data_IF_919328870321
#
_entry.id   IF_919328870321
#
_cell.length_a   1.000
_cell.length_b   1.000
_cell.length_c   1.000
_cell.angle_alpha   90.00
_cell.angle_beta   90.00
_cell.angle_gamma   90.00
#
_symmetry.space_group_name_H-M   'P 1'
#
loop_
_entity.id
_entity.type
_entity.pdbx_description
1 polymer ?
#
# COMPACT_ATOMS: atom_id res chain seq x y z
N UNK A 1 -27.95 -8.57 -19.33
CA UNK A 1 -26.25 -7.76 -19.53
C UNK A 1 -25.20 -8.45 -18.63
N UNK A 2 -24.82 -8.89 -19.19
CA UNK A 2 -23.34 -9.51 -18.58
C UNK A 2 -22.56 -8.52 -17.97
N UNK A 3 -22.63 -8.12 -16.28
CA UNK A 3 -21.34 -7.38 -15.55
C UNK A 3 -19.96 -7.32 -16.82
N UNK A 4 -19.19 -7.28 -17.62
CA UNK A 4 -17.86 -6.98 -17.67
C UNK A 4 -17.77 -6.98 -16.36
N UNK A 5 -16.26 -7.99 -16.39
CA UNK A 5 -15.19 -7.94 -15.60
C UNK A 5 -14.41 -6.92 -15.31
N UNK A 6 -14.29 -6.14 -13.92
CA UNK A 6 -12.97 -4.84 -14.32
C UNK A 6 -11.91 -5.24 -13.48
N UNK A 7 -10.47 -4.78 -14.45
CA UNK A 7 -9.52 -4.91 -13.45
C UNK A 7 -8.94 -3.51 -13.03
N UNK A 8 -8.57 -3.17 -11.80
CA UNK A 8 -8.43 -1.90 -10.79
C UNK A 8 -6.39 -1.95 -11.03
N UNK A 9 -6.06 -1.19 -11.24
CA UNK A 9 -4.66 -0.26 -11.23
C UNK A 9 -4.23 0.53 -10.22
N UNK A 10 -3.51 0.78 -9.53
CA UNK A 10 -2.98 1.99 -9.12
C UNK A 10 -1.59 2.23 -9.31
N UNK A 11 -1.22 3.21 -9.44
CA UNK A 11 -0.06 3.60 -10.05
C UNK A 11 0.80 4.82 -9.00
N UNK A 12 2.33 5.01 -8.50
CA UNK A 12 2.33 6.47 -7.87
C UNK A 12 2.76 6.93 -9.04
N UNK A 13 2.56 8.21 -9.40
CA UNK A 13 3.26 9.60 -9.59
C UNK A 13 4.46 10.22 -8.89
N UNK A 14 4.74 9.78 -7.57
CA UNK A 14 5.77 10.20 -6.71
C UNK A 14 6.74 8.89 -6.16
N UNK A 15 7.64 8.88 -5.66
CA UNK A 15 8.53 7.83 -4.83
C UNK A 15 8.20 7.79 -3.91
N UNK A 16 7.33 9.07 -2.91
CA UNK A 16 7.12 8.66 -1.76
C UNK A 16 5.32 8.14 -1.90
N UNK A 17 4.67 7.97 -2.71
CA UNK A 17 3.87 7.12 -2.53
C UNK A 17 3.61 5.75 -3.26
N UNK A 18 5.04 5.51 -4.22
CA UNK A 18 5.66 4.30 -4.07
C UNK A 18 5.61 3.67 -2.98
N UNK A 19 6.56 4.31 -1.61
CA UNK A 19 6.88 3.76 -0.86
C UNK A 19 5.25 3.32 0.15
N UNK A 20 4.09 4.15 0.29
CA UNK A 20 3.28 4.13 0.89
C UNK A 20 2.96 2.99 0.30
N UNK A 21 2.64 2.53 -0.99
CA UNK A 21 1.76 1.76 -1.49
C UNK A 21 2.17 -0.02 -1.26
N UNK A 22 3.89 0.41 -0.86
CA UNK A 22 4.89 -0.64 -1.14
C UNK A 22 4.51 -1.06 0.74
N UNK A 23 4.37 -0.65 1.56
CA UNK A 23 4.43 -0.16 2.67
C UNK A 23 2.82 -1.15 3.14
N UNK A 24 1.96 -0.57 2.56
CA UNK A 24 0.20 -0.99 2.39
C UNK A 24 -0.07 -2.58 2.36
N UNK A 25 1.08 -2.85 1.07
CA UNK A 25 1.19 -4.33 0.77
C UNK A 25 2.00 -4.99 1.32
N UNK A 26 2.62 -4.70 2.20
CA UNK A 26 3.66 -5.41 3.20
C UNK A 26 2.92 -5.87 4.41
N UNK A 27 2.10 -4.25 4.71
CA UNK A 27 1.38 -4.88 6.23
C UNK A 27 -0.12 -5.76 5.80
N UNK A 28 -0.73 -5.18 4.71
CA UNK A 28 -1.60 -6.76 4.48
C UNK A 28 -1.03 -8.05 4.14
N UNK A 29 -0.10 -8.20 3.59
CA UNK A 29 0.61 -9.58 3.71
C UNK A 29 1.08 -9.66 4.96
N UNK A 30 1.07 -9.24 6.19
CA UNK A 30 1.75 -9.87 7.53
C UNK A 30 0.61 -9.87 7.82
N UNK A 31 -0.89 -9.07 7.74
CA UNK A 31 -1.85 -9.02 8.64
C UNK A 31 -2.50 -10.19 7.98
N UNK A 32 -2.62 -10.63 6.76
CA UNK A 32 -3.07 -12.13 6.20
C UNK A 32 -2.44 -13.35 6.64
N UNK A 33 -1.04 -13.39 6.11
CA UNK A 33 -0.24 -14.79 6.44
C UNK A 33 -0.14 -14.36 7.88
N UNK A 34 -0.68 -13.88 9.49
CA UNK A 34 -0.85 -14.01 10.31
C UNK A 34 -2.38 -14.56 10.70
N UNK A 35 -3.13 -14.51 10.30
CA UNK A 35 -4.49 -15.35 10.32
C UNK A 35 -4.44 -16.48 9.30
N UNK A 36 -3.53 -16.80 9.07
CA UNK A 36 -3.39 -18.57 8.10
C UNK A 36 -3.00 -19.51 9.41
N UNK A 37 -3.66 -20.83 9.37
CA UNK A 37 -2.66 -22.07 10.07
C UNK A 37 -1.98 -22.87 8.74
N UNK A 38 -1.54 -22.21 7.86
CA UNK A 38 -0.36 -22.88 6.97
C UNK A 38 1.07 -22.64 7.01
N UNK A 39 1.80 -23.58 7.06
CA UNK A 39 3.41 -23.80 7.48
C UNK A 39 3.97 -23.04 6.31
N UNK A 40 3.24 -22.44 5.04
CA UNK A 40 4.35 -21.77 4.08
C UNK A 40 3.86 -20.09 4.14
N UNK A 41 3.10 -19.45 5.02
CA UNK A 41 2.06 -18.60 5.25
C UNK A 41 3.46 -17.84 6.31
N UNK A 42 3.73 -18.32 7.29
CA UNK A 42 5.04 -18.12 8.08
C UNK A 42 6.11 -17.44 6.86
N UNK A 43 6.76 -17.84 6.14
CA UNK A 43 7.81 -17.65 5.05
C UNK A 43 7.38 -16.12 4.41
N UNK A 44 5.95 -16.23 4.22
CA UNK A 44 5.27 -14.50 3.93
C UNK A 44 5.07 -13.62 4.84
N UNK A 45 4.78 -13.97 5.59
CA UNK A 45 4.71 -12.91 7.03
C UNK A 45 6.31 -12.53 7.03
N UNK A 46 7.40 -13.32 7.44
CA UNK A 46 9.05 -12.64 7.90
C UNK A 46 9.56 -12.39 6.79
N UNK A 47 9.31 -12.45 5.04
CA UNK A 47 9.44 -11.69 4.29
C UNK A 47 9.02 -10.43 3.96
N UNK A 48 7.58 -10.59 4.30
CA UNK A 48 6.62 -9.16 4.29
C UNK A 48 7.36 -7.88 5.26
N UNK A 49 7.92 -8.51 6.30
CA UNK A 49 8.37 -8.13 7.52
C UNK A 49 9.84 -7.56 7.53
N UNK A 50 10.74 -8.70 7.22
CA UNK A 50 11.96 -8.14 6.90
C UNK A 50 12.22 -7.12 5.55
N UNK A 51 11.10 -6.98 4.87
CA UNK A 51 11.04 -6.04 3.32
C UNK A 51 10.98 -4.95 4.05
N UNK A 52 9.51 -4.43 4.88
CA UNK A 52 9.03 -3.87 5.21
C UNK A 52 9.99 -2.96 6.64
N UNK A 53 11.06 -3.45 7.31
CA UNK A 53 11.85 -2.81 8.41
C UNK A 53 12.99 -2.11 6.87
N UNK A 54 13.47 -2.94 6.41
CA UNK A 54 14.19 -2.45 5.18
C UNK A 54 14.02 -1.22 5.07
N UNK A 55 12.89 -1.66 4.07
CA UNK A 55 12.55 0.23 3.43
C UNK A 55 12.24 1.00 4.95
N UNK A 56 11.90 0.85 5.67
CA UNK A 56 11.62 1.57 6.81
C UNK A 56 13.10 1.87 7.31
N UNK A 57 14.32 1.16 7.30
CA UNK A 57 15.85 2.09 7.48
C UNK A 57 16.29 3.04 5.95
N UNK A 58 15.88 2.92 4.86
CA UNK A 58 16.41 3.56 4.56
C UNK A 58 15.42 4.74 3.75
N UNK A 59 14.46 5.23 4.00
CA UNK A 59 14.04 6.20 4.26
C UNK A 59 12.86 6.76 5.85
N UNK A 60 13.12 8.00 5.77
CA UNK A 60 12.19 8.94 7.09
C UNK A 60 10.58 8.77 6.79
N UNK A 61 10.06 7.45 6.68
CA UNK A 61 8.80 7.35 6.44
C UNK A 61 7.75 8.11 8.15
N UNK A 62 8.27 8.11 8.94
CA UNK A 62 7.51 8.64 10.26
C UNK A 62 7.38 10.37 9.46
N UNK A 63 7.88 10.83 9.45
CA UNK A 63 8.14 12.34 9.32
C UNK A 63 7.66 12.65 8.55
N UNK A 64 7.71 12.09 7.01
CA UNK A 64 6.93 12.26 5.59
C UNK A 64 5.02 12.17 5.48
N UNK A 65 5.25 10.71 6.13
CA UNK A 65 3.60 10.65 6.24
C UNK A 65 2.90 11.88 7.90
N UNK A 66 3.42 12.16 8.53
CA UNK A 66 2.85 13.10 9.58
C UNK A 66 2.82 14.04 8.91
N UNK A 67 3.74 15.10 8.01
CA UNK A 67 3.63 15.94 7.29
C UNK A 67 2.15 15.51 6.30
N UNK A 68 2.03 14.92 5.89
CA UNK A 68 1.22 14.25 5.12
C UNK A 68 -0.20 14.55 5.30
N UNK A 69 -0.41 13.77 6.60
CA UNK A 69 -1.50 13.57 7.36
C UNK A 69 -2.17 14.66 8.15
N UNK A 70 -1.09 16.02 8.25
CA UNK A 70 -1.32 17.46 8.83
C UNK A 70 -1.78 18.24 7.53
N UNK A 71 -0.89 17.65 6.35
CA UNK A 71 -1.61 18.71 5.09
C UNK A 71 -2.96 18.09 4.32
N UNK A 72 -3.51 16.83 4.99
CA UNK A 72 -4.55 16.62 4.46
C UNK A 72 -5.60 16.87 5.44
N UNK A 73 -5.63 16.88 6.35
CA UNK A 73 -6.01 17.61 7.75
C UNK A 73 -6.34 18.86 7.13
N UNK A 74 -5.28 19.84 7.43
CA UNK A 74 -5.53 20.95 6.51
C UNK A 74 -6.31 21.27 5.64
N UNK A 75 -6.48 20.73 4.74
CA UNK A 75 -7.23 20.45 3.35
C UNK A 75 -8.68 20.23 4.09
N UNK A 76 -9.40 19.10 4.83
CA UNK A 76 -10.50 18.64 5.22
C UNK A 76 -11.20 20.03 6.03
N UNK A 77 -10.50 20.53 6.81
CA UNK A 77 -10.66 21.61 7.76
C UNK A 77 -11.12 22.97 6.26
N UNK A 78 -10.82 23.12 5.67
CA UNK A 78 -11.49 24.41 4.19
C UNK A 78 -12.65 23.92 3.81
N UNK A 79 -13.27 22.60 4.35
CA UNK A 79 -14.60 22.31 4.01
C UNK A 79 -16.00 22.56 5.02
N UNK A 80 -14.98 23.09 6.27
CA UNK A 80 -16.22 23.03 7.46
C UNK A 80 -17.01 24.50 6.96
N UNK A 81 -18.46 24.84 7.54
CA UNK A 81 -19.44 25.97 7.37
C UNK A 81 -19.21 25.78 5.84
N UNK A 82 -18.93 24.76 5.04
CA UNK A 82 -19.59 24.74 3.59
C UNK A 82 -21.21 24.09 3.85
N UNK A 83 -21.85 25.10 3.16
CA UNK A 83 -23.25 24.31 2.55
C UNK A 83 -23.51 22.61 2.15
N UNK A 84 -23.97 22.20 2.46
CA UNK A 84 -23.93 20.71 1.91
C UNK A 84 -23.23 19.69 2.02
N UNK A 85 -22.61 19.98 2.94
CA UNK A 85 -21.11 18.74 3.51
C UNK A 85 -21.94 18.35 4.97
N UNK A 86 -21.67 17.16 5.30
CA UNK A 86 -22.12 16.63 6.75
C UNK A 86 -20.62 16.76 7.26
N UNK A 87 -21.15 18.09 8.11
CA UNK A 87 -20.52 18.26 9.75
C UNK A 87 -19.76 17.13 10.60
N UNK A 88 -20.57 16.30 10.18
CA UNK A 88 -20.48 15.54 11.86
C UNK A 88 -19.51 14.27 11.30
N UNK A 89 -19.66 13.44 10.00
CA UNK A 89 -18.69 12.98 8.68
C UNK A 89 -16.99 13.94 8.92
N UNK A 90 -17.21 14.90 8.81
CA UNK A 90 -16.06 15.78 8.43
C UNK A 90 -15.39 16.24 9.86
N UNK A 91 -15.85 16.39 10.71
CA UNK A 91 -15.53 16.44 12.09
C UNK A 91 -14.81 15.18 12.58
N UNK A 92 -15.02 13.96 12.73
CA UNK A 92 -14.88 12.20 12.89
C UNK A 92 -13.74 12.49 12.25
N UNK A 93 -13.61 12.55 10.84
CA UNK A 93 -12.10 12.48 10.26
C UNK A 93 -11.17 13.06 10.20
N UNK A 94 -11.19 14.60 10.67
CA UNK A 94 -10.58 15.58 11.23
C UNK A 94 -9.79 14.97 12.62
N UNK A 95 -10.76 14.58 13.39
CA UNK A 95 -10.13 13.53 14.87
C UNK A 95 -9.58 12.85 14.57
N UNK A 96 -9.70 11.85 13.61
CA UNK A 96 -9.23 10.45 13.20
C UNK A 96 -7.88 10.67 12.67
N UNK A 97 -7.73 11.84 12.21
CA UNK A 97 -6.36 12.12 11.48
C UNK A 97 -5.31 12.88 12.29
N UNK A 98 -6.07 13.83 13.09
CA UNK A 98 -5.45 14.66 14.63
C UNK A 98 -4.78 13.12 15.47
N UNK A 99 -5.23 12.22 16.09
CA UNK A 99 -5.42 11.07 16.42
C UNK A 99 -3.81 10.34 16.19
N UNK A 100 -3.91 10.29 15.10
CA UNK A 100 -3.38 9.45 14.36
C UNK A 100 -1.44 9.81 13.59
N UNK A 101 -2.03 11.03 14.07
CA UNK A 101 -0.70 12.44 13.65
C UNK A 101 -0.07 12.48 14.79
N UNK A 102 -0.40 12.21 15.69
CA UNK A 102 -0.49 12.47 17.40
C UNK A 102 0.31 11.29 17.61
N UNK A 103 -0.71 10.02 17.80
CA UNK A 103 0.22 8.65 17.74
C UNK A 103 1.44 8.28 16.93
N UNK A 104 1.66 8.74 15.63
CA UNK A 104 2.65 8.17 14.59
C UNK A 104 3.98 9.01 15.52
N UNK A 105 3.41 10.80 15.90
CA UNK A 105 4.56 11.42 16.00
C UNK A 105 5.47 10.52 17.60
N UNK A 106 4.31 10.82 18.38
CA UNK A 106 4.73 10.19 19.63
C UNK A 106 5.45 8.40 19.78
N UNK A 107 5.08 7.82 18.48
CA UNK A 107 5.45 6.66 18.78
C UNK A 107 7.25 6.41 18.80
N UNK A 108 8.15 5.62 19.06
CA UNK A 108 9.47 5.05 19.13
C UNK A 108 9.32 5.37 17.38
N UNK A 109 11.23 4.89 17.35
CA UNK A 109 11.37 4.93 16.02
C UNK A 109 10.32 3.84 15.14
N UNK A 110 9.62 4.06 14.21
CA UNK A 110 8.99 2.89 13.44
C UNK A 110 10.04 1.49 13.52
N UNK A 111 9.67 -0.08 13.78
CA UNK A 111 9.89 -1.09 14.05
C UNK A 111 10.93 -1.42 14.90
N UNK A 112 11.89 -0.25 15.76
CA UNK A 112 12.77 -0.39 16.63
C UNK A 112 12.49 -1.45 17.40
N UNK A 113 11.32 -2.10 18.17
CA UNK A 113 11.68 -3.02 18.78
C UNK A 113 11.55 -4.53 18.01
N UNK A 114 11.04 -4.45 16.13
CA UNK A 114 11.33 -5.43 16.04
C UNK A 114 12.82 -5.87 15.21
N UNK A 115 13.40 -4.90 15.34
CA UNK A 115 14.98 -5.02 15.13
C UNK A 115 15.55 -5.16 16.19
N UNK A 116 15.09 -4.95 17.92
CA UNK A 116 15.89 -5.09 18.83
C UNK A 116 15.23 -6.86 19.31
N UNK A 117 14.30 -7.10 18.56
CA UNK A 117 13.61 -8.54 18.88
C UNK A 117 15.23 -9.67 18.43
N UNK A 118 15.56 -10.54 19.39
CA UNK A 118 16.22 -11.60 19.44
C UNK A 118 15.88 -12.63 18.45
N UNK A 119 14.48 -13.38 18.59
CA UNK A 119 14.35 -13.74 17.19
C UNK A 119 14.52 -13.49 16.09
N UNK A 120 13.66 -12.35 15.54
CA UNK A 120 13.58 -11.82 14.47
C UNK A 120 15.17 -11.26 13.83
N UNK A 121 16.03 -10.80 15.01
CA UNK A 121 17.23 -10.49 14.14
C UNK A 121 18.30 -11.64 14.17
N UNK A 122 17.79 -12.70 14.47
CA UNK A 122 18.89 -13.96 14.49
C UNK A 122 18.53 -14.52 13.22
N UNK A 123 17.27 -14.36 12.69
CA UNK A 123 16.99 -15.53 11.58
C UNK A 123 16.85 -14.14 10.22
N UNK A 124 16.74 -12.86 10.38
CA UNK A 124 16.75 -11.63 9.01
C UNK A 124 17.64 -11.83 8.12
N UNK A 125 19.13 -11.99 8.21
CA UNK A 125 20.27 -12.26 7.49
C UNK A 125 19.71 -13.10 6.55
N UNK A 126 19.37 -14.52 6.85
CA UNK A 126 19.25 -15.84 6.17
C UNK A 126 17.98 -15.52 4.87
N UNK A 127 17.19 -14.96 5.41
CA UNK A 127 15.81 -14.38 4.20
C UNK A 127 16.55 -13.39 2.93
N UNK A 128 17.33 -13.11 3.22
CA UNK A 128 17.90 -12.53 2.07
C UNK A 128 18.95 -13.21 1.08
N UNK A 129 18.85 -14.16 1.34
CA UNK A 129 19.73 -15.41 0.73
C UNK A 129 18.60 -16.23 0.00
N UNK A 130 18.63 -16.30 -1.52
CA UNK A 130 17.78 -17.58 -1.91
C UNK A 130 18.38 -18.86 -1.75
N UNK A 131 16.79 -19.02 -1.08
CA UNK A 131 16.63 -20.56 -0.45
C UNK A 131 17.25 -20.64 1.02
N UNK A 132 17.76 -19.25 1.55
CA UNK A 132 18.40 -19.66 2.88
C UNK A 132 17.21 -19.68 4.23
N UNK A 133 16.03 -19.39 3.85
CA UNK A 133 15.05 -20.00 4.98
C UNK A 133 14.53 -21.20 5.28
N UNK A 134 15.73 -22.17 4.68
CA UNK A 134 15.33 -23.50 5.15
C UNK A 134 15.53 -23.85 6.53
N UNK A 135 14.70 -25.35 6.67
CA UNK A 135 15.29 -25.98 8.15
C UNK A 135 16.47 -25.85 8.55
N UNK A 136 17.33 -26.23 7.81
CA UNK A 136 19.28 -27.02 7.89
C UNK A 136 19.62 -25.18 8.75
N UNK A 137 19.43 -24.35 7.78
CA UNK A 137 20.18 -23.14 8.02
C UNK A 137 19.73 -22.06 9.24
N UNK A 138 17.54 -22.51 9.30
CA UNK A 138 17.15 -21.47 10.28
C UNK A 138 17.19 -22.55 11.16
N UNK A 139 17.86 -23.37 12.07
CA UNK A 139 17.15 -24.59 13.25
C UNK A 139 16.20 -23.45 14.06
N UNK A 140 16.38 -22.47 14.66
CA UNK A 140 15.66 -21.78 15.55
C UNK A 140 14.17 -21.16 14.95
N UNK A 141 14.13 -20.95 13.25
CA UNK A 141 12.53 -20.68 12.81
C UNK A 141 12.06 -22.30 12.69
N UNK A 142 13.03 -23.05 12.45
CA UNK A 142 12.30 -24.40 11.93
C UNK A 142 11.83 -25.05 13.61
N UNK A 143 12.45 -24.81 14.92
CA UNK A 143 11.88 -25.01 16.46
C UNK A 143 10.73 -23.96 16.27
N UNK A 144 10.71 -22.36 16.24
CA UNK A 144 9.47 -21.83 16.60
C UNK A 144 8.58 -22.36 15.92
N UNK A 145 8.61 -22.66 14.42
CA UNK A 145 7.57 -23.14 13.45
C UNK A 145 6.77 -24.48 14.03
N UNK A 146 7.23 -25.04 14.86
CA UNK A 146 6.60 -26.46 15.99
C UNK A 146 6.34 -26.18 17.21
N UNK A 147 6.34 -25.13 17.50
CA UNK A 147 5.30 -24.49 18.36
C UNK A 147 4.12 -24.53 18.23
N UNK A 148 2.99 -24.67 19.56
CA UNK A 148 1.64 -24.11 19.34
C UNK A 148 0.73 -23.53 18.83
N UNK A 149 0.41 -23.41 18.09
CA UNK A 149 -0.56 -22.31 17.16
C UNK A 149 -0.88 -21.62 17.97
N UNK A 150 -1.68 -21.24 18.87
CA UNK A 150 -1.60 -20.45 19.58
C UNK A 150 -0.40 -19.55 20.62
N UNK A 151 1.24 -20.00 20.82
CA UNK A 151 2.28 -19.22 20.70
C UNK A 151 2.52 -18.42 19.42
N UNK A 152 2.40 -19.22 18.19
CA UNK A 152 2.89 -18.20 17.00
C UNK A 152 1.96 -17.53 16.34
N UNK A 153 0.76 -17.46 16.85
CA UNK A 153 -0.50 -16.68 16.70
C UNK A 153 -0.07 -15.43 17.50
N UNK A 154 0.12 -15.29 18.91
CA UNK A 154 0.47 -14.46 19.93
C UNK A 154 2.08 -13.94 19.62
N UNK A 155 2.71 -14.46 19.28
CA UNK A 155 4.09 -13.78 18.56
C UNK A 155 3.58 -13.23 17.01
N UNK A 156 3.04 -13.54 16.76
CA UNK A 156 2.74 -12.46 15.17
C UNK A 156 1.84 -11.32 15.58
N UNK A 157 0.87 -11.58 16.25
CA UNK A 157 0.12 -10.20 16.41
C UNK A 157 0.49 -9.27 17.42
N UNK A 158 1.73 -9.70 17.95
CA UNK A 158 2.58 -9.08 19.19
C UNK A 158 3.70 -7.74 17.99
N UNK A 159 3.97 -8.94 16.76
CA UNK A 159 5.04 -8.02 16.34
C UNK A 159 4.24 -7.09 15.20
N UNK A 160 3.10 -7.20 15.04
CA UNK A 160 1.78 -6.58 14.55
C UNK A 160 1.95 -5.78 14.73
N UNK A 161 1.42 -5.39 16.27
CA UNK A 161 1.32 -4.69 17.05
C UNK A 161 1.92 -3.51 17.33
N UNK A 162 3.46 -3.62 17.14
CA UNK A 162 4.23 -2.93 16.81
C UNK A 162 4.30 -2.11 15.98
N UNK A 163 3.43 -2.30 14.45
CA UNK A 163 3.28 -1.16 13.62
C UNK A 163 2.09 -0.70 13.47
N UNK A 164 1.67 -0.64 14.56
CA UNK A 164 -0.15 -0.25 14.49
C UNK A 164 -0.34 1.50 14.03
N UNK A 165 0.56 2.48 14.69
CA UNK A 165 0.64 3.95 15.03
C UNK A 165 0.94 3.75 13.06
N UNK A 166 1.70 3.22 12.67
CA UNK A 166 2.18 3.46 10.90
C UNK A 166 1.03 2.60 10.08
N UNK A 167 0.91 1.85 10.30
CA UNK A 167 -0.86 1.23 9.76
C UNK A 167 -1.67 2.40 9.34
N UNK A 168 -2.56 2.36 11.06
CA UNK A 168 -3.45 3.60 10.98
C UNK A 168 -3.62 4.74 9.93
N UNK A 169 -2.22 5.44 10.45
CA UNK A 169 -1.90 6.71 9.53
C UNK A 169 -1.78 6.77 7.98
N UNK A 170 -1.19 5.44 7.73
CA UNK A 170 -1.29 4.74 6.42
C UNK A 170 -2.16 4.34 5.61
N UNK A 171 -3.09 3.78 6.29
CA UNK A 171 -4.53 3.42 6.03
C UNK A 171 -5.14 4.87 6.25
N UNK A 172 -5.40 5.63 6.69
CA UNK A 172 -6.15 6.93 7.36
C UNK A 172 -5.59 7.85 5.62
N UNK A 173 -4.30 8.29 5.39
CA UNK A 173 -4.14 8.76 4.56
C UNK A 173 -4.25 8.14 3.14
N UNK A 174 -4.20 7.13 2.81
CA UNK A 174 -4.31 6.06 1.45
C UNK A 174 -6.23 6.20 1.16
N UNK A 175 -6.64 6.20 1.97
CA UNK A 175 -8.56 5.95 2.06
C UNK A 175 -8.64 7.57 1.74
N UNK A 176 -8.16 8.71 2.14
CA UNK A 176 -8.54 9.64 1.63
C UNK A 176 -8.21 10.07 0.30
N UNK A 177 -6.77 9.89 0.02
CA UNK A 177 -6.47 9.99 -1.30
C UNK A 177 -7.25 9.32 -2.39
N UNK A 178 -7.82 8.06 -2.18
CA UNK A 178 -8.65 7.62 -2.62
C UNK A 178 -10.52 7.92 -2.92
N UNK A 179 -10.51 8.11 -1.84
CA UNK A 179 -11.86 8.96 -1.99
C UNK A 179 -12.37 10.16 -2.01
N UNK A 180 -11.06 11.34 -2.59
CA UNK A 180 -11.05 12.75 -3.01
C UNK A 180 -10.96 12.58 -4.25
N UNK A 181 -10.58 11.53 -5.06
CA UNK A 181 -10.55 11.57 -6.58
C UNK A 181 -11.68 11.10 -7.28
N UNK A 182 -12.66 11.32 -7.88
CA UNK A 182 -13.20 10.97 -8.97
C UNK A 182 -12.90 10.01 -10.19
N UNK A 183 -13.32 8.82 -10.61
CA UNK A 183 -13.43 7.90 -11.68
C UNK A 183 -13.81 8.79 -12.98
N UNK A 184 -13.75 9.48 -13.76
CA UNK A 184 -13.89 9.70 -14.95
C UNK A 184 -13.72 8.73 -16.50
N UNK A 185 -14.61 8.84 -17.08
CA UNK A 185 -14.39 7.80 -18.72
C UNK A 185 -13.75 8.69 -19.33
N UNK A 186 -12.39 7.77 -19.90
CA UNK A 186 -11.54 8.43 -21.16
C UNK A 186 -11.45 7.13 -22.38
N UNK A 187 -11.04 7.73 -23.22
CA UNK A 187 -10.66 6.95 -24.64
C UNK A 187 -8.96 6.84 -24.63
N UNK A 188 -8.44 5.55 -24.91
CA UNK A 188 -7.29 5.64 -25.12
C UNK A 188 -7.10 5.59 -26.69
N UNK A 189 -6.20 6.02 -27.56
CA UNK A 189 -6.80 6.11 -29.09
C UNK A 189 -5.53 5.36 -29.53
N UNK A 190 -5.57 4.03 -29.93
CA UNK A 190 -4.37 2.97 -30.24
C UNK A 190 -3.41 2.99 -29.05
N UNK A 191 -4.16 2.26 -28.31
CA UNK A 191 -3.66 2.16 -27.12
C UNK A 191 -2.77 2.87 -26.58
N UNK A 192 -2.46 4.11 -26.42
CA UNK A 192 -2.68 5.67 -26.03
C UNK A 192 -3.00 6.35 -25.38
N UNK A 193 -2.84 7.16 -24.22
CA UNK A 193 -3.73 8.19 -23.16
C UNK A 193 -2.77 9.06 -22.50
N UNK A 194 -2.25 10.40 -22.71
CA UNK A 194 -1.90 11.29 -21.77
C UNK A 194 -2.25 12.57 -21.18
N UNK A 195 -1.91 12.68 -20.42
CA UNK A 195 -2.90 14.10 -19.50
C UNK A 195 -1.67 14.90 -18.75
N UNK A 196 -2.06 16.36 -18.35
CA UNK A 196 -1.21 16.81 -17.91
C UNK A 196 -1.93 17.23 -16.49
N UNK A 197 -1.82 16.62 -15.31
CA UNK A 197 -2.06 16.43 -13.74
C UNK A 197 -1.35 17.39 -13.05
N UNK A 198 -1.62 18.19 -12.41
CA UNK A 198 -0.89 19.31 -11.34
C UNK A 198 -1.40 18.77 -10.13
N UNK A 199 -0.34 18.55 -8.96
CA UNK A 199 -0.08 18.04 -8.00
C UNK A 199 -0.74 16.91 -8.11
N UNK A 200 -0.95 15.83 -8.66
CA UNK A 200 -1.39 14.13 -9.02
C UNK A 200 -0.58 13.55 -8.58
N UNK A 201 -0.77 12.58 -7.07
CA UNK A 201 0.15 11.87 -6.55
C UNK A 201 -0.08 10.15 -7.19
N UNK A 202 -1.06 9.80 -7.65
CA UNK A 202 -1.88 8.60 -7.51
C UNK A 202 -2.82 8.69 -8.96
N UNK A 203 -2.26 7.58 -9.71
CA UNK A 203 -3.49 7.20 -10.78
C UNK A 203 -4.01 5.93 -10.69
N UNK A 204 -5.46 6.14 -10.73
CA UNK A 204 -6.54 4.51 -10.59
C UNK A 204 -6.97 4.94 -11.44
N UNK A 205 -7.10 3.11 -12.38
CA UNK A 205 -7.37 3.12 -13.17
C UNK A 205 -8.72 1.49 -13.14
N UNK A 206 -9.66 1.94 -13.83
CA UNK A 206 -10.54 0.70 -14.18
C UNK A 206 -10.52 0.37 -15.47
N UNK A 207 -10.46 -0.74 -15.96
CA UNK A 207 -10.32 -1.25 -17.22
C UNK A 207 -10.99 -2.93 -17.42
N UNK A 208 -11.81 -2.80 -18.68
CA UNK A 208 -12.84 -4.21 -18.70
C UNK A 208 -11.61 -5.58 -18.77
N UNK A 209 -11.70 -6.34 -18.14
CA UNK A 209 -10.95 -7.37 -17.97
C UNK A 209 -11.09 -8.00 -19.61
N UNK A 210 -12.18 -8.00 -20.57
CA UNK A 210 -12.28 -8.34 -21.49
C UNK A 210 -11.11 -7.59 -22.82
N UNK A 211 -11.40 -6.43 -22.30
CA UNK A 211 -10.29 -5.96 -23.38
C UNK A 211 -8.06 -6.57 -23.49
N UNK A 212 -7.77 -7.36 -22.40
CA UNK A 212 -6.92 -8.82 -22.75
C UNK A 212 -5.85 -7.90 -22.56
N UNK A 213 -5.89 -6.13 -21.65
CA UNK A 213 -4.43 -5.29 -22.24
C UNK A 213 -4.25 -4.88 -20.53
N UNK A 214 -3.27 -4.57 -20.42
CA UNK A 214 -2.47 -3.67 -19.34
C UNK A 214 -2.00 -2.35 -19.28
N UNK A 215 -2.16 -1.60 -18.41
CA UNK A 215 -1.70 0.09 -18.43
C UNK A 215 0.08 -0.22 -18.13
N UNK A 216 0.98 0.56 -18.84
CA UNK A 216 2.39 0.78 -18.23
C UNK A 216 2.29 2.20 -18.47
N UNK A 217 2.40 2.82 -17.45
CA UNK A 217 2.56 4.07 -17.17
C UNK A 217 3.89 5.48 -16.45
N UNK A 218 3.80 6.37 -17.45
CA UNK A 218 4.80 7.13 -16.98
C UNK A 218 4.76 7.95 -17.06
N UNK A 219 5.54 8.79 -15.95
CA UNK A 219 5.32 10.09 -15.37
C UNK A 219 6.55 10.81 -15.30
N UNK A 220 6.56 12.64 -15.89
CA UNK A 220 7.56 13.27 -15.92
C UNK A 220 6.81 14.44 -15.67
N UNK A 221 7.54 15.24 -14.05
CA UNK A 221 6.07 15.82 -13.78
C UNK A 221 4.86 16.18 -13.97
N UNK A 222 4.62 17.21 -14.20
CA UNK A 222 3.03 17.13 -14.19
C UNK A 222 2.54 16.53 -15.44
N UNK A 223 3.04 15.64 -16.06
CA UNK A 223 2.46 15.01 -17.08
C UNK A 223 2.66 13.67 -16.81
N UNK A 224 1.59 12.82 -16.97
CA UNK A 224 1.84 11.20 -17.27
C UNK A 224 1.32 10.64 -18.86
N UNK A 225 1.70 9.13 -19.52
CA UNK A 225 1.33 8.87 -20.31
C UNK A 225 1.25 7.51 -19.98
N UNK A 226 -0.21 7.24 -20.48
CA UNK A 226 -0.72 5.47 -20.30
C UNK A 226 -0.46 4.82 -21.88
N UNK A 227 0.46 3.66 -21.90
CA UNK A 227 0.37 3.10 -22.75
C UNK A 227 -0.05 1.54 -22.52
N UNK A 228 -0.99 1.08 -23.46
CA UNK A 228 -1.91 0.10 -22.93
C UNK A 228 -1.42 -0.97 -24.21
N UNK A 229 -0.64 -2.14 -23.37
CA UNK A 229 -0.48 -3.53 -23.80
C UNK A 229 -1.45 -4.25 -24.13
N UNK A 230 -1.39 -5.69 -24.56
CA UNK A 230 -2.10 -6.62 -24.84
C UNK A 230 -0.92 -7.91 -23.77
N UNK A 231 -1.87 -8.56 -22.75
CA UNK A 231 -1.52 -9.21 -22.27
C UNK A 231 -0.91 -10.88 -22.89
N UNK A 232 -1.57 -11.15 -24.07
CA UNK A 232 -1.48 -12.01 -24.71
C UNK A 232 -0.42 -11.70 -26.28
N UNK A 233 0.79 -11.88 -26.21
CA UNK A 233 1.45 -11.35 -27.36
C UNK A 233 1.14 -12.08 -28.96
N UNK A 234 0.68 -10.31 -29.45
CA UNK A 234 0.56 -10.45 -30.86
C UNK A 234 -0.74 -10.40 -30.80
N UNK A 235 -1.75 -9.99 -29.29
CA UNK A 235 -3.17 -9.55 -29.89
C UNK A 235 -3.35 -8.33 -29.96
N UNK A 236 -4.58 -7.44 -31.04
CA UNK A 236 -4.89 -6.10 -31.08
C UNK A 236 -4.93 -5.18 -30.02
N UNK A 237 -4.29 -4.32 -29.59
CA UNK A 237 -5.13 -3.39 -28.57
C UNK A 237 -6.47 -2.31 -29.34
N UNK A 238 -7.60 -2.31 -29.01
CA UNK A 238 -8.93 -1.62 -29.70
C UNK A 238 -8.14 -0.62 -30.10
N UNK A 239 -8.33 0.12 -31.33
CA UNK A 239 -7.89 1.28 -31.71
C UNK A 239 -8.69 2.25 -31.29
N UNK A 240 -9.83 2.13 -30.06
CA UNK A 240 -10.50 2.90 -29.13
C UNK A 240 -10.72 2.24 -28.12
N UNK A 241 -9.81 2.38 -27.33
CA UNK A 241 -10.18 1.39 -25.60
C UNK A 241 -10.77 2.46 -24.89
N UNK A 242 -11.91 2.33 -24.16
CA UNK A 242 -12.85 2.94 -23.12
C UNK A 242 -12.21 2.57 -21.98
N UNK A 243 -12.01 3.20 -20.65
CA UNK A 243 -11.49 3.07 -19.59
C UNK A 243 -11.69 4.25 -18.71
N UNK A 244 -11.80 3.69 -17.01
CA UNK A 244 -11.98 4.84 -16.37
C UNK A 244 -11.11 5.10 -15.68
N UNK A 245 -10.15 6.50 -15.04
CA UNK A 245 -9.02 6.99 -14.49
C UNK A 245 -9.41 7.60 -13.57
N UNK A 246 -9.24 7.83 -12.21
CA UNK A 246 -9.28 8.73 -11.32
C UNK A 246 -7.65 9.15 -10.70
N UNK A 247 -7.65 10.55 -10.92
CA UNK A 247 -6.03 11.64 -10.92
C UNK A 247 -6.16 12.31 -9.43
N UNK A 248 -5.61 11.55 -8.55
CA UNK A 248 -5.68 11.66 -6.88
C UNK A 248 -4.28 12.64 -6.49
#
# INVERSE_FOLDING_TARGET
MQTSQITRYEHPLTEKVRIYLRLDYLLRQMQHSSNQNDPWQYKIFFNALFDLLEILDQVQVKTDLAKDIDKQRQQLKSWLNIDGVDEYALQQMIDAMEQAHKALISSPRLGQSLREDRFLSSIKQRFSIPGGSCCFDLPSLHHWLHLPNEEKQSAMKAWLGELDELQDALNLWLKLIRETAQYKTHHARNGFFQYDAEDACLLRLEICAEDGVYPMISGHRNRFAIRFSPFTEGEPVASDLEFKLAIC
#
